data_IF_310985599989
#
_entry.id   IF_310985599989
#
_cell.length_a   1.000
_cell.length_b   1.000
_cell.length_c   1.000
_cell.angle_alpha   90.00
_cell.angle_beta   90.00
_cell.angle_gamma   90.00
#
_symmetry.space_group_name_H-M   'P 1'
#
loop_
_entity.id
_entity.type
_entity.pdbx_description
1 polymer ?
#
# COMPACT_ATOMS: atom_id res chain seq x y z
N UNK A 1 -6.82 8.75 37.12
CA UNK A 1 -7.51 7.85 36.08
C UNK A 1 -7.19 7.85 34.86
N UNK A 2 -7.80 9.22 34.64
CA UNK A 2 -8.32 9.29 32.85
C UNK A 2 -7.27 9.96 32.24
N UNK A 3 -6.46 10.46 33.06
CA UNK A 3 -4.86 10.70 32.20
C UNK A 3 -3.97 9.63 31.56
N UNK A 4 -3.90 8.52 31.74
CA UNK A 4 -3.33 7.56 32.05
C UNK A 4 -3.85 6.56 30.44
N UNK A 5 -5.42 6.75 30.29
CA UNK A 5 -6.00 6.45 29.03
C UNK A 5 -6.17 7.21 27.49
N UNK A 6 -5.76 8.89 28.06
CA UNK A 6 -5.72 9.41 27.28
C UNK A 6 -4.43 9.64 25.86
N UNK A 7 -3.18 8.93 26.96
CA UNK A 7 -1.71 8.99 25.95
C UNK A 7 -1.66 7.46 26.10
N UNK A 8 -2.59 6.35 26.00
CA UNK A 8 -2.17 5.20 25.78
C UNK A 8 -3.07 5.28 24.13
N UNK A 9 -4.25 6.14 24.21
CA UNK A 9 -4.73 6.35 22.91
C UNK A 9 -4.26 7.01 21.88
N UNK A 10 -2.97 8.00 21.96
CA UNK A 10 -2.53 8.82 21.39
C UNK A 10 -0.81 8.08 20.64
N UNK A 11 -0.76 6.37 21.60
CA UNK A 11 0.49 5.77 21.13
C UNK A 11 -0.12 4.55 20.11
N UNK A 12 -1.43 4.47 19.68
CA UNK A 12 -1.86 3.18 18.62
C UNK A 12 -1.93 4.11 17.13
N UNK A 13 -1.59 5.67 17.24
CA UNK A 13 -1.72 6.51 16.28
C UNK A 13 -0.26 6.68 15.76
N UNK A 14 0.77 5.52 16.14
CA UNK A 14 2.06 5.85 15.89
C UNK A 14 2.37 4.88 14.44
N UNK A 15 2.14 5.64 13.31
CA UNK A 15 2.84 5.09 12.15
C UNK A 15 2.23 4.33 11.36
N UNK A 16 1.49 4.45 10.28
CA UNK A 16 0.99 3.75 9.08
C UNK A 16 1.95 3.35 8.20
N UNK A 17 2.87 2.15 9.01
CA UNK A 17 4.20 1.77 8.06
C UNK A 17 3.31 1.01 7.15
N UNK A 18 3.38 1.73 5.98
CA UNK A 18 3.07 0.69 5.07
C UNK A 18 3.84 -0.47 5.30
N UNK A 19 2.92 -1.60 5.55
CA UNK A 19 3.50 -2.90 6.05
C UNK A 19 4.34 -3.77 4.78
N UNK A 20 4.13 -3.39 3.52
CA UNK A 20 5.34 -3.30 2.52
C UNK A 20 5.62 -2.12 1.85
N UNK A 21 7.03 -2.07 1.51
CA UNK A 21 7.12 -0.83 0.59
C UNK A 21 7.66 -1.07 -0.34
N UNK A 22 6.60 -1.40 -1.59
CA UNK A 22 6.38 -1.57 -3.06
C UNK A 22 6.44 -0.04 -3.67
N UNK A 23 7.61 -0.29 -4.89
CA UNK A 23 7.18 1.11 -5.61
C UNK A 23 5.88 1.23 -6.12
N UNK A 24 5.15 2.67 -5.85
CA UNK A 24 3.86 2.61 -6.64
C UNK A 24 4.05 3.66 -7.71
N UNK A 25 3.46 3.90 -9.11
CA UNK A 25 3.56 4.48 -9.72
C UNK A 25 2.32 4.60 -10.07
N UNK A 26 1.70 6.02 -9.95
CA UNK A 26 0.78 7.03 -9.94
C UNK A 26 0.54 7.55 -11.45
N UNK A 27 -0.23 7.59 -11.73
CA UNK A 27 -0.89 8.62 -13.13
C UNK A 27 -2.00 8.40 -13.61
N UNK A 28 -2.06 9.98 -14.01
CA UNK A 28 -3.92 10.27 -14.31
C UNK A 28 -4.15 9.43 -15.81
N UNK A 29 -5.95 8.89 -15.51
CA UNK A 29 -6.16 7.89 -17.21
C UNK A 29 -7.20 8.92 -17.90
N UNK A 30 -7.02 9.61 -18.67
CA UNK A 30 -7.93 10.21 -19.40
C UNK A 30 -9.17 9.17 -19.76
N UNK A 31 -9.15 8.26 -19.69
CA UNK A 31 -9.90 7.14 -20.27
C UNK A 31 -10.77 6.89 -19.60
N UNK A 32 -10.80 6.54 -18.12
CA UNK A 32 -11.10 6.20 -16.98
C UNK A 32 -11.49 7.57 -15.92
N UNK A 33 -10.78 8.54 -16.50
CA UNK A 33 -11.25 9.83 -15.57
C UNK A 33 -10.68 9.91 -14.00
N UNK A 34 -9.42 9.21 -13.80
CA UNK A 34 -9.24 8.52 -12.34
C UNK A 34 -7.37 8.50 -12.30
N UNK A 35 -7.01 8.85 -11.21
CA UNK A 35 -5.69 8.19 -10.72
C UNK A 35 -5.55 6.72 -10.59
N UNK A 36 -4.69 6.12 -11.60
CA UNK A 36 -4.30 4.90 -11.49
C UNK A 36 -2.99 4.74 -10.99
N UNK A 37 -3.10 3.64 -9.94
CA UNK A 37 -1.83 3.53 -9.22
C UNK A 37 -1.85 1.84 -9.26
N UNK A 38 -0.24 1.64 -9.68
CA UNK A 38 0.29 0.51 -10.42
C UNK A 38 1.62 -0.03 -9.56
N UNK A 39 1.51 -0.84 -8.96
CA UNK A 39 2.70 -1.82 -8.31
C UNK A 39 3.45 -2.90 -9.50
N UNK A 40 4.87 -2.12 -10.39
CA UNK A 40 5.36 -2.69 -10.91
C UNK A 40 5.64 -4.11 -10.59
N UNK A 41 6.25 -4.67 -9.26
CA UNK A 41 6.70 -5.35 -8.48
C UNK A 41 5.71 -6.88 -8.62
N UNK A 42 4.44 -6.16 -7.89
CA UNK A 42 3.48 -7.21 -8.38
C UNK A 42 2.39 -7.14 -9.38
N UNK A 43 2.83 -8.17 -10.67
CA UNK A 43 2.13 -8.24 -11.72
C UNK A 43 0.81 -8.28 -11.69
N UNK A 44 -0.02 -7.44 -11.99
CA UNK A 44 -1.59 -7.20 -11.66
C UNK A 44 -2.10 -6.57 -10.63
N UNK A 45 -1.26 -6.38 -10.10
CA UNK A 45 -1.52 -5.30 -8.67
C UNK A 45 -1.80 -3.86 -8.89
N UNK A 46 -3.09 -3.08 -9.35
CA UNK A 46 -3.71 -1.92 -9.99
C UNK A 46 -4.74 -1.88 -9.14
N UNK A 47 -5.00 -0.14 -8.45
CA UNK A 47 -5.97 0.39 -7.96
C UNK A 47 -6.32 1.78 -8.78
N UNK A 48 -7.75 1.95 -9.08
CA UNK A 48 -8.29 3.45 -9.55
C UNK A 48 -8.46 3.71 -8.27
N UNK A 49 -8.34 5.22 -8.44
CA UNK A 49 -9.05 6.41 -7.28
C UNK A 49 -9.68 7.47 -8.34
N UNK A 50 -10.20 8.31 -7.40
CA UNK A 50 -10.90 9.55 -7.74
C UNK A 50 -9.60 10.53 -7.58
N UNK A 51 -9.28 10.26 -6.29
CA UNK A 51 -8.08 11.48 -5.79
C UNK A 51 -6.59 10.47 -5.68
N UNK A 52 -5.47 10.99 -5.40
CA UNK A 52 -4.57 10.54 -5.19
C UNK A 52 -4.36 9.28 -3.96
N UNK A 53 -5.11 10.39 -3.11
CA UNK A 53 -5.04 9.80 -1.63
C UNK A 53 -5.98 8.79 -1.52
N UNK A 54 -7.40 8.45 -2.47
CA UNK A 54 -7.75 7.26 -2.89
C UNK A 54 -7.01 6.08 -3.44
N UNK A 55 -6.49 6.30 -4.72
CA UNK A 55 -5.66 5.47 -5.26
C UNK A 55 -4.54 5.47 -4.44
N UNK A 56 -4.17 5.37 -2.97
CA UNK A 56 -3.03 5.18 -2.48
C UNK A 56 -3.80 3.85 -1.36
N UNK A 57 -4.65 4.12 -0.78
CA UNK A 57 -5.72 3.80 -0.09
C UNK A 57 -6.10 2.32 -0.42
N UNK A 58 -6.84 2.71 -1.73
CA UNK A 58 -7.09 1.53 -2.31
C UNK A 58 -5.96 0.40 -2.86
N UNK A 59 -4.66 0.85 -3.40
CA UNK A 59 -3.65 0.33 -3.54
C UNK A 59 -2.70 -0.31 -2.48
N UNK A 60 -2.67 0.18 -1.02
CA UNK A 60 -2.41 -0.78 -0.05
C UNK A 60 -3.22 -2.10 0.35
N UNK A 61 -4.74 -1.40 0.07
CA UNK A 61 -5.29 -2.59 0.19
C UNK A 61 -5.05 -4.12 -1.19
N UNK A 62 -5.06 -3.64 -1.97
CA UNK A 62 -4.68 -4.74 -3.08
C UNK A 62 -3.39 -5.44 -2.62
N UNK A 63 -2.69 -4.81 -2.44
CA UNK A 63 -1.43 -5.24 -2.36
C UNK A 63 -1.67 -6.66 -1.11
N UNK A 64 -2.05 -6.38 0.28
CA UNK A 64 -2.34 -7.04 0.78
C UNK A 64 -3.32 -8.08 0.51
N UNK A 65 -4.64 -7.68 -0.31
CA UNK A 65 -5.23 -9.20 -0.83
C UNK A 65 -4.02 -10.01 -2.18
N UNK A 66 -3.14 -9.39 -2.83
CA UNK A 66 -2.21 -10.05 -3.57
C UNK A 66 -1.16 -10.85 -2.96
N UNK A 67 -0.63 -10.73 -1.95
CA UNK A 67 0.02 -11.32 -1.20
C UNK A 67 -0.95 -12.63 -0.24
N UNK A 68 -2.33 -12.11 0.05
CA UNK A 68 -2.51 -13.07 0.74
C UNK A 68 -3.02 -14.15 -0.56
N UNK A 69 -3.50 -13.84 -1.08
CA UNK A 69 -3.88 -14.74 -2.48
C UNK A 69 -2.38 -15.38 -3.21
N UNK A 70 -1.22 -14.85 -2.70
CA UNK A 70 -0.28 -15.42 -3.32
C UNK A 70 0.30 -16.38 -2.18
N UNK A 71 -0.18 -16.44 -0.95
CA UNK A 71 0.17 -17.33 0.06
C UNK A 71 -0.65 -18.22 -0.33
N UNK A 72 -1.77 -18.58 -0.55
CA UNK A 72 -2.95 -19.44 -0.42
C UNK A 72 -2.34 -20.09 -1.67
N UNK A 73 -2.07 -19.78 -2.56
CA UNK A 73 -1.50 -20.19 -4.86
C UNK A 73 0.12 -20.79 -4.15
N UNK A 74 0.12 -20.70 -2.97
CA UNK A 74 2.33 -21.22 -2.80
C UNK A 74 3.12 -20.53 -3.97
N UNK A 75 2.57 -19.24 -4.08
CA UNK A 75 3.93 -18.07 -5.10
C UNK A 75 4.70 -17.59 -4.49
N UNK A 76 5.82 -17.33 -4.59
CA UNK A 76 6.90 -16.98 -4.29
C UNK A 76 6.23 -15.76 -4.13
N UNK A 77 6.09 -14.99 -3.05
CA UNK A 77 5.95 -13.29 -2.97
C UNK A 77 7.32 -12.41 -3.23
N UNK A 78 7.06 -11.74 -3.93
CA UNK A 78 8.61 -11.01 -4.60
C UNK A 78 8.54 -10.03 -2.82
N UNK A 79 10.23 -9.50 -3.12
CA UNK A 79 10.38 -8.96 -2.10
C UNK A 79 10.25 -7.26 -2.37
N UNK A 80 9.79 -6.28 -1.41
CA UNK A 80 9.96 -5.02 -2.22
C UNK A 80 11.34 -4.70 -2.59
N UNK A 81 11.96 -4.16 -3.68
CA UNK A 81 13.17 -3.98 -4.14
C UNK A 81 13.17 -2.03 -3.38
N UNK A 82 12.97 -1.58 -2.16
CA UNK A 82 13.04 -0.41 -1.91
C UNK A 82 14.51 0.26 -2.49
N UNK A 83 13.95 1.41 -3.11
CA UNK A 83 15.32 2.21 -4.10
C UNK A 83 16.27 2.79 -2.99
N UNK A 84 16.49 2.56 -2.11
CA UNK A 84 17.70 2.86 -0.86
C UNK A 84 18.17 1.96 -0.19
N UNK A 85 19.08 1.31 -0.91
CA UNK A 85 20.78 0.57 0.28
C UNK A 85 21.69 1.35 -0.58
N UNK A 86 22.15 3.02 -0.07
CA UNK A 86 23.14 3.25 -0.64
C UNK A 86 24.11 2.57 0.89
N UNK A 87 24.71 1.58 0.15
CA UNK A 87 25.82 1.18 0.57
C UNK A 87 26.97 1.85 0.24
#
# INVERSE_FOLDING_TARGET
MARQLILKYSLQESRVQPEFRYEVIIYWSDEDQSFLAEVPELPGCAADGATYAEAISNVEIIIRQWIETAEVLGRPVPQPKGRLHCA
#
